data_IF_853077301757
#
_entry.id   IF_853077301757
#
_cell.length_a   1.000
_cell.length_b   1.000
_cell.length_c   1.000
_cell.angle_alpha   90.00
_cell.angle_beta   90.00
_cell.angle_gamma   90.00
#
_symmetry.space_group_name_H-M   'P 1'
#
loop_
_entity.id
_entity.type
_entity.pdbx_description
1 polymer ?
#
# COMPACT_ATOMS: atom_id res chain seq x y z
N UNK A 1 4.40 3.68 16.41
CA UNK A 1 3.35 3.48 15.60
C UNK A 1 2.63 3.05 14.81
N UNK A 2 4.10 3.50 13.37
CA UNK A 2 4.17 2.57 12.02
C UNK A 2 3.91 0.82 12.41
N UNK A 3 4.62 0.43 13.12
CA UNK A 3 4.51 -0.85 13.02
C UNK A 3 3.24 -1.67 13.89
N UNK A 4 2.37 -0.96 14.38
CA UNK A 4 0.85 -1.58 14.91
C UNK A 4 0.00 -0.94 13.54
N UNK A 5 0.59 -0.19 12.69
CA UNK A 5 -0.20 0.29 11.29
C UNK A 5 -0.34 -1.10 10.85
N UNK A 6 1.33 -1.68 10.12
CA UNK A 6 1.71 -2.71 9.62
C UNK A 6 1.10 -4.10 10.08
N UNK A 7 1.24 -4.62 11.47
CA UNK A 7 0.76 -5.29 12.10
C UNK A 7 -0.79 -5.62 12.09
N UNK A 8 -1.97 -4.83 11.76
CA UNK A 8 -3.04 -4.32 11.51
C UNK A 8 -3.28 -5.01 10.43
N UNK A 9 -2.64 -4.52 9.34
CA UNK A 9 -3.24 -4.95 7.86
C UNK A 9 -2.26 -5.88 7.53
N UNK A 10 -1.31 -6.83 8.20
CA UNK A 10 -0.54 -7.98 7.78
C UNK A 10 -1.82 -9.26 8.59
N UNK A 11 -2.30 -8.61 9.70
CA UNK A 11 -3.35 -9.48 9.94
C UNK A 11 -4.51 -9.39 9.07
N UNK A 12 -5.08 -8.17 8.54
CA UNK A 12 -6.22 -8.17 7.82
C UNK A 12 -6.55 -8.48 6.66
N UNK A 13 -4.50 -8.60 5.74
CA UNK A 13 -4.89 -9.73 4.43
C UNK A 13 -4.46 -10.86 5.07
N UNK A 14 -4.00 -11.67 5.88
CA UNK A 14 -3.69 -13.01 6.64
C UNK A 14 -5.41 -13.61 6.48
N UNK A 15 -6.24 -12.99 6.21
CA UNK A 15 -7.67 -13.56 6.18
C UNK A 15 -8.45 -13.39 5.86
N UNK A 16 -9.59 -14.12 5.54
CA UNK A 16 -10.83 -13.95 4.76
C UNK A 16 -11.97 -13.19 5.28
N UNK A 17 -12.28 -13.28 6.76
CA UNK A 17 -12.84 -12.11 7.48
C UNK A 17 -12.08 -10.38 7.03
N UNK A 18 -11.16 -10.76 7.07
CA UNK A 18 -10.31 -8.94 7.55
C UNK A 18 -10.50 -8.62 5.46
N UNK A 19 -10.21 -9.72 4.46
CA UNK A 19 -10.49 -8.87 3.20
C UNK A 19 -12.05 -8.49 2.51
N UNK A 20 -12.51 -9.41 3.95
CA UNK A 20 -13.98 -8.77 3.65
C UNK A 20 -14.42 -7.62 3.84
N UNK A 21 -13.54 -7.44 5.19
CA UNK A 21 -13.96 -5.81 5.88
C UNK A 21 -13.11 -4.89 5.11
N UNK A 22 -11.82 -5.42 4.57
CA UNK A 22 -11.36 -4.35 3.56
C UNK A 22 -11.78 -4.25 2.17
N UNK A 23 -13.08 -4.69 1.66
CA UNK A 23 -13.73 -4.37 0.16
C UNK A 23 -15.02 -3.96 1.25
N UNK A 24 -15.32 -3.41 2.34
CA UNK A 24 -16.70 -3.00 2.80
C UNK A 24 -16.21 -1.39 3.19
N UNK A 25 -14.64 -1.23 3.08
CA UNK A 25 -14.33 0.40 3.74
C UNK A 25 -14.52 1.44 2.53
N UNK A 26 -14.71 2.21 2.33
CA UNK A 26 -14.88 3.42 1.38
C UNK A 26 -13.65 3.87 1.12
N UNK A 27 -12.69 3.36 0.68
CA UNK A 27 -11.61 3.14 -0.08
C UNK A 27 -11.53 2.81 -1.43
N UNK A 28 -12.56 2.38 -2.08
CA UNK A 28 -12.52 2.62 -3.59
C UNK A 28 -13.10 3.97 -3.80
N UNK A 29 -13.84 5.27 -3.13
CA UNK A 29 -13.93 6.26 -3.39
C UNK A 29 -12.46 6.69 -3.14
N UNK A 30 -11.84 6.48 -2.31
CA UNK A 30 -10.59 7.23 -1.89
C UNK A 30 -9.47 6.63 -2.85
N UNK A 31 -10.00 6.05 -4.07
CA UNK A 31 -8.62 5.54 -4.77
C UNK A 31 -9.03 6.82 -6.06
N UNK A 32 -10.35 7.60 -6.19
CA UNK A 32 -10.79 8.71 -7.07
C UNK A 32 -10.33 9.98 -6.17
N UNK A 33 -9.83 9.89 -5.48
CA UNK A 33 -9.10 11.19 -4.49
C UNK A 33 -7.82 11.11 -5.11
N UNK A 34 -6.81 9.96 -4.48
CA UNK A 34 -5.20 10.15 -5.04
C UNK A 34 -5.10 10.05 -6.02
N UNK A 35 -5.86 10.07 -6.61
CA UNK A 35 -4.89 9.78 -8.30
C UNK A 35 -5.42 11.26 -9.00
N UNK A 36 -4.41 11.85 -8.44
CA UNK A 36 -4.25 13.44 -8.62
C UNK A 36 -4.90 14.12 -9.96
N UNK A 37 -5.87 14.18 -9.75
CA UNK A 37 -7.62 15.06 -10.76
C UNK A 37 -7.70 14.14 -11.88
N UNK A 38 -8.13 13.10 -11.75
CA UNK A 38 -8.77 12.15 -13.10
C UNK A 38 -9.43 11.21 -12.12
N UNK A 39 -10.56 11.02 -11.96
CA UNK A 39 -11.91 9.60 -11.67
C UNK A 39 -11.42 8.79 -13.03
N UNK A 40 -10.81 9.04 -13.86
CA UNK A 40 -10.28 7.84 -14.82
C UNK A 40 -9.44 7.28 -14.83
N UNK A 41 -8.60 7.85 -14.12
CA UNK A 41 -7.30 7.11 -14.12
C UNK A 41 -7.23 6.00 -12.97
N UNK A 42 -8.11 6.55 -11.75
CA UNK A 42 -8.82 5.35 -10.79
C UNK A 42 -9.53 4.16 -11.25
N UNK A 43 -10.12 4.71 -11.92
CA UNK A 43 -11.38 3.23 -12.74
C UNK A 43 -10.53 2.68 -13.50
N UNK A 44 -9.33 2.87 -14.31
CA UNK A 44 -8.19 2.17 -15.13
C UNK A 44 -7.54 1.55 -14.12
N UNK A 45 -7.27 1.44 -13.51
CA UNK A 45 -6.47 1.63 -12.23
C UNK A 45 -7.15 -0.01 -12.13
N UNK A 46 -8.14 0.33 -11.39
CA UNK A 46 -9.05 -1.12 -11.28
C UNK A 46 -9.60 -1.82 -11.92
N UNK A 47 -9.79 -1.62 -13.55
CA UNK A 47 -9.91 -2.10 -14.11
C UNK A 47 -9.09 -3.37 -14.45
N UNK A 48 -7.84 -3.41 -14.11
CA UNK A 48 -6.28 -3.85 -14.44
C UNK A 48 -6.12 -4.94 -13.39
N UNK A 49 -6.75 -4.42 -12.06
CA UNK A 49 -6.75 -5.42 -10.62
C UNK A 49 -7.62 -6.46 -10.93
N UNK A 50 -6.94 -7.64 -10.83
CA UNK A 50 -7.79 -9.28 -10.84
C UNK A 50 -9.14 -9.08 -9.68
N UNK A 51 -10.15 -9.66 -10.00
CA UNK A 51 -11.05 -9.22 -8.81
C UNK A 51 -10.44 -10.17 -7.62
N UNK A 52 -10.15 -11.21 -7.78
CA UNK A 52 -9.72 -11.86 -6.60
C UNK A 52 -8.28 -11.40 -5.67
N UNK A 53 -7.36 -10.20 -6.34
CA UNK A 53 -6.37 -10.10 -5.81
C UNK A 53 -6.92 -8.14 -5.45
N UNK A 54 -7.86 -7.86 -5.60
CA UNK A 54 -8.71 -6.78 -5.41
C UNK A 54 -8.35 -6.33 -3.78
N UNK A 55 -9.13 -7.41 -2.54
CA UNK A 55 -8.93 -6.80 -1.54
C UNK A 55 -7.66 -6.70 -0.49
N UNK A 56 -6.52 -7.89 -1.15
CA UNK A 56 -5.08 -6.95 -0.96
C UNK A 56 -4.47 -5.81 -1.66
N UNK A 57 -4.78 -5.14 -2.42
CA UNK A 57 -4.19 -4.23 -3.03
C UNK A 57 -5.20 -3.00 -2.24
N UNK A 58 -5.95 -3.07 -2.07
CA UNK A 58 -6.92 -2.59 -1.28
C UNK A 58 -6.25 -1.74 -0.38
N UNK A 59 -6.10 -3.29 0.56
CA UNK A 59 -5.55 -3.21 1.89
C UNK A 59 -3.71 -2.50 1.90
N UNK A 60 -3.08 -2.81 0.94
CA UNK A 60 -2.13 -1.96 0.68
C UNK A 60 -2.35 -0.76 0.23
N UNK A 61 -3.21 -0.18 -0.39
CA UNK A 61 -3.19 0.93 -0.40
C UNK A 61 -3.81 1.95 1.10
N UNK A 62 -4.89 1.36 1.54
CA UNK A 62 -5.43 1.69 2.89
C UNK A 62 -3.94 1.76 3.98
N UNK A 63 -2.65 1.11 4.05
CA UNK A 63 -1.88 0.71 4.59
C UNK A 63 -0.74 1.98 4.36
N UNK A 64 -0.39 2.00 2.87
CA UNK A 64 0.07 3.05 2.44
C UNK A 64 -0.67 4.98 2.66
N UNK A 65 -1.40 4.90 2.72
CA UNK A 65 -1.89 6.12 3.23
C UNK A 65 -1.85 6.22 4.72
N UNK A 66 -2.70 5.38 5.41
CA UNK A 66 -2.39 5.58 7.29
C UNK A 66 -0.88 5.60 7.61
N UNK A 67 -0.05 5.16 6.66
CA UNK A 67 1.66 5.33 7.14
C UNK A 67 2.34 6.37 6.84
N UNK A 68 1.70 7.26 5.37
CA UNK A 68 1.74 8.48 4.84
C UNK A 68 1.53 9.46 6.36
N UNK A 69 0.24 9.92 6.66
CA UNK A 69 -0.45 10.40 7.15
C UNK A 69 0.48 10.57 8.74
N UNK A 70 0.58 9.04 9.14
CA UNK A 70 1.29 8.96 10.30
C UNK A 70 2.58 9.63 9.74
N UNK A 71 3.45 9.95 9.24
CA UNK A 71 4.60 10.40 8.66
C UNK A 71 4.43 11.87 8.10
N UNK A 72 3.49 12.32 7.57
CA UNK A 72 3.60 13.53 7.08
C UNK A 72 3.79 14.93 7.77
N UNK A 73 3.63 14.74 9.20
CA UNK A 73 4.88 15.79 10.10
C UNK A 73 5.91 16.05 9.87
N UNK A 74 6.88 14.62 9.49
CA UNK A 74 8.17 14.37 9.41
C UNK A 74 8.96 15.33 7.92
N UNK A 75 9.76 16.69 8.35
CA UNK A 75 10.11 17.55 7.14
C UNK A 75 10.90 16.47 5.87
N UNK A 76 10.45 16.84 4.89
CA UNK A 76 11.19 16.41 3.19
C UNK A 76 10.70 15.39 3.22
N UNK A 77 9.41 15.21 3.83
CA UNK A 77 8.55 13.75 3.22
C UNK A 77 8.87 13.73 1.86
N UNK A 78 8.45 12.21 1.00
CA UNK A 78 8.00 12.64 -0.64
C UNK A 78 6.73 12.16 -0.01
N UNK A 79 6.41 13.15 -1.66
CA UNK A 79 4.94 13.64 -2.05
C UNK A 79 4.27 12.10 -1.90
N UNK A 80 3.01 11.23 -1.63
CA UNK A 80 2.70 10.72 -1.86
C UNK A 80 2.23 10.07 -3.25
N UNK A 81 3.49 9.56 -3.82
CA UNK A 81 3.09 9.32 -5.63
C UNK A 81 2.62 7.61 -5.62
N UNK A 82 1.08 7.93 -6.08
CA UNK A 82 0.81 6.42 -6.03
C UNK A 82 1.40 5.79 -7.40
N UNK A 83 1.58 6.63 -8.51
CA UNK A 83 1.67 6.25 -9.63
C UNK A 83 3.14 5.01 -9.73
N UNK A 84 3.99 5.42 -9.10
CA UNK A 84 5.39 5.09 -8.24
C UNK A 84 5.53 3.74 -7.44
N UNK A 85 4.70 3.56 -6.74
CA UNK A 85 4.05 2.94 -6.02
C UNK A 85 3.14 1.63 -6.34
N UNK A 86 2.31 2.11 -7.52
CA UNK A 86 1.66 1.24 -8.37
C UNK A 86 1.87 -0.49 -8.58
N UNK A 87 3.17 -0.55 -9.06
CA UNK A 87 3.81 -1.73 -9.39
C UNK A 87 4.46 -2.98 -8.41
N UNK A 88 4.66 -2.09 -6.76
CA UNK A 88 4.51 -2.87 -5.68
C UNK A 88 3.63 -3.26 -4.84
N UNK A 89 2.37 -2.26 -5.45
CA UNK A 89 0.96 -2.38 -4.81
C UNK A 89 0.49 -4.31 -5.40
N UNK A 90 0.63 -4.01 -6.83
CA UNK A 90 0.41 -5.35 -7.81
C UNK A 90 0.94 -6.44 -7.38
N UNK A 91 2.20 -6.71 -6.69
CA UNK A 91 3.02 -7.29 -6.57
C UNK A 91 2.68 -8.30 -5.28
N UNK A 92 2.36 -9.70 -5.61
CA UNK A 92 1.82 -10.71 -4.44
C UNK A 92 2.90 -12.08 -4.56
N UNK A 93 3.93 -11.51 -4.87
CA UNK A 93 4.82 -13.02 -5.04
C UNK A 93 4.82 -13.94 -3.56
N UNK A 94 4.42 -13.55 -2.74
CA UNK A 94 4.78 -13.92 -1.47
C UNK A 94 2.90 -14.54 -0.67
N UNK A 95 3.36 -14.94 0.50
CA UNK A 95 2.10 -14.91 1.40
C UNK A 95 1.54 -13.48 1.57
N UNK A 96 0.41 -13.10 1.53
CA UNK A 96 -0.55 -11.99 1.95
C UNK A 96 0.04 -10.95 3.11
N UNK A 97 0.15 -12.13 4.12
CA UNK A 97 0.72 -11.36 5.64
C UNK A 97 2.08 -11.12 4.92
N UNK A 98 3.57 -12.24 4.47
CA UNK A 98 4.83 -11.62 4.56
C UNK A 98 4.93 -10.60 4.05
N UNK A 99 3.76 -10.36 2.69
CA UNK A 99 3.87 -9.80 1.67
C UNK A 99 3.56 -8.34 1.89
N UNK A 100 2.77 -7.78 2.79
CA UNK A 100 2.04 -6.94 3.56
C UNK A 100 3.25 -6.25 4.04
N UNK A 101 3.90 -7.25 5.20
CA UNK A 101 4.84 -6.82 6.12
C UNK A 101 5.97 -6.20 5.84
N UNK A 102 6.20 -7.02 4.24
CA UNK A 102 7.55 -6.70 3.98
C UNK A 102 7.12 -4.84 3.02
N UNK A 103 5.90 -5.00 2.77
CA UNK A 103 5.97 -3.50 1.40
C UNK A 103 5.30 -2.56 2.80
N UNK A 104 5.16 -2.53 3.99
CA UNK A 104 4.67 -1.91 5.13
C UNK A 104 6.03 -1.36 5.41
N UNK A 105 7.26 -2.27 5.58
CA UNK A 105 8.27 -1.85 6.67
C UNK A 105 9.46 -1.25 5.60
N UNK A 106 8.89 -1.79 3.99
CA UNK A 106 9.99 -0.85 2.81
C UNK A 106 9.36 0.64 2.36
N UNK A 107 8.18 0.82 2.74
CA UNK A 107 7.55 2.09 2.79
C UNK A 107 7.54 3.00 3.72
N UNK A 108 7.73 2.88 5.10
CA UNK A 108 8.10 3.35 6.12
C UNK A 108 9.80 3.72 6.17
N UNK A 109 10.65 2.89 5.51
CA UNK A 109 12.08 3.43 5.29
C UNK A 109 12.18 4.22 4.19
N UNK A 110 11.10 4.09 3.17
CA UNK A 110 11.54 5.11 1.75
C UNK A 110 10.61 6.43 2.18
N UNK A 111 9.39 6.83 3.00
CA UNK A 111 9.01 8.20 3.31
C UNK A 111 10.39 8.39 4.40
N UNK A 112 10.90 7.68 5.72
CA UNK A 112 11.70 8.64 6.63
C UNK A 112 13.26 8.73 5.94
N UNK A 113 13.32 7.46 4.95
CA UNK A 113 15.00 7.94 4.89
C UNK A 113 14.92 9.00 3.12
N UNK A 114 14.20 9.21 3.00
CA UNK A 114 14.22 10.05 1.49
C UNK A 114 14.56 9.19 0.14
N UNK A 115 14.61 7.65 1.05
CA UNK A 115 14.59 6.71 -0.28
C UNK A 115 14.16 6.89 -2.12
N UNK A 116 14.38 6.65 -3.07
CA UNK A 116 14.11 6.50 -4.58
C UNK A 116 13.31 5.05 -4.53
N UNK A 117 12.55 5.48 -5.73
CA UNK A 117 11.63 3.63 -5.81
C UNK A 117 12.76 2.79 -6.16
N UNK A 118 13.74 3.12 -6.87
CA UNK A 118 14.78 1.71 -7.07
C UNK A 118 15.04 1.04 -5.66
N UNK A 119 15.59 2.03 -4.61
CA UNK A 119 15.39 1.19 -3.43
C UNK A 119 14.63 1.17 -2.35
N UNK A 120 13.16 1.92 -2.52
CA UNK A 120 12.31 1.62 -2.23
C UNK A 120 11.93 -0.49 -2.77
N UNK A 121 12.17 -0.58 -3.90
CA UNK A 121 12.20 -2.23 -4.23
C UNK A 121 13.35 -3.10 -4.28
N UNK A 122 14.30 -2.31 -3.66
CA UNK A 122 15.51 -3.27 -3.15
C UNK A 122 14.80 -3.28 -1.64
N UNK A 123 14.27 -2.57 -0.63
CA UNK A 123 14.13 -3.10 0.74
C UNK A 123 13.10 -3.88 0.64
N UNK A 124 12.15 -3.90 -0.43
CA UNK A 124 10.76 -4.98 -0.29
C UNK A 124 11.46 -6.10 -0.60
N UNK A 125 12.64 -6.12 -1.51
CA UNK A 125 12.93 -7.61 -2.36
C UNK A 125 13.81 -8.22 -0.58
N UNK A 126 14.42 -7.52 -0.10
CA UNK A 126 15.15 -7.66 1.07
C UNK A 126 14.11 -8.58 2.19
N UNK A 127 13.02 -7.44 2.28
CA UNK A 127 12.40 -8.15 3.74
C UNK A 127 11.83 -9.65 2.69
N UNK A 128 11.25 -9.41 1.80
CA UNK A 128 10.36 -10.53 0.94
C UNK A 128 11.48 -12.04 1.55
N UNK A 129 13.05 -11.89 1.65
CA UNK A 129 13.81 -12.90 1.78
C UNK A 129 13.67 -13.33 3.36
#
# INVERSE_FOLDING_TARGET
AAAKIIDHYTFQMATTQGLATLLKSPVLQFISTLTTGSPTLAYLLAEQIPVEQLPIVIGKLQMSYDLFLLLSDTPNIHNFDLLSLWPLLLENSAAPDRNAWAFGHALVEYWSQSLTIAQLRKRYDEYLR
#
